data_IF_364580983586
#
_entry.id   IF_364580983586
#
_cell.length_a   1.000
_cell.length_b   1.000
_cell.length_c   1.000
_cell.angle_alpha   90.00
_cell.angle_beta   90.00
_cell.angle_gamma   90.00
#
_symmetry.space_group_name_H-M   'P 1'
#
loop_
_entity.id
_entity.type
_entity.pdbx_description
1 polymer ?
#
# COMPACT_ATOMS: atom_id res chain seq x y z
N UNK A 1 36.40 20.35 23.82
CA UNK A 1 35.10 19.62 24.65
C UNK A 1 33.78 20.34 24.43
N UNK A 2 33.98 21.78 23.99
CA UNK A 2 32.86 22.55 24.81
C UNK A 2 32.14 23.07 22.86
N UNK A 3 32.76 22.80 22.26
CA UNK A 3 32.52 22.82 21.04
C UNK A 3 31.77 21.77 20.36
N UNK A 4 31.76 20.42 20.84
CA UNK A 4 31.78 19.19 20.46
C UNK A 4 30.18 18.75 21.17
N UNK A 5 29.89 18.83 22.12
CA UNK A 5 28.49 19.14 23.17
C UNK A 5 27.70 20.08 22.58
N UNK A 6 27.64 21.35 22.34
CA UNK A 6 26.95 22.55 20.62
C UNK A 6 26.36 21.98 19.42
N UNK A 7 27.96 20.73 18.62
CA UNK A 7 27.17 20.53 17.87
C UNK A 7 26.36 19.47 18.05
N UNK A 8 26.51 18.15 19.17
CA UNK A 8 25.59 17.30 19.63
C UNK A 8 24.73 18.06 19.84
N UNK A 9 24.19 19.34 20.90
CA UNK A 9 22.54 19.52 20.86
C UNK A 9 22.08 20.25 19.97
N UNK A 10 22.57 20.94 19.12
CA UNK A 10 21.85 21.47 17.41
C UNK A 10 21.85 20.68 16.84
N UNK A 11 22.19 19.27 16.94
CA UNK A 11 22.05 18.53 15.75
C UNK A 11 20.71 17.30 16.74
N UNK A 12 20.51 17.38 17.53
CA UNK A 12 19.05 17.24 18.56
C UNK A 12 18.47 17.93 18.21
N UNK A 13 18.65 18.96 18.58
CA UNK A 13 17.31 20.47 18.21
C UNK A 13 17.10 20.20 16.55
N UNK A 14 17.74 19.86 15.61
CA UNK A 14 17.29 19.44 14.66
C UNK A 14 16.42 18.49 13.86
N UNK A 15 16.45 17.45 14.58
CA UNK A 15 15.98 16.25 14.56
C UNK A 15 14.50 16.13 15.21
N UNK A 16 14.70 16.71 16.02
CA UNK A 16 12.99 16.98 16.63
C UNK A 16 12.53 18.43 15.83
N UNK A 17 12.74 19.03 15.40
CA UNK A 17 12.40 19.82 13.91
C UNK A 17 11.78 19.05 13.01
N UNK A 18 11.87 18.05 12.23
CA UNK A 18 11.79 17.53 11.99
C UNK A 18 10.44 16.81 11.82
N UNK A 19 9.39 17.27 12.62
CA UNK A 19 8.49 17.11 12.63
C UNK A 19 7.11 16.50 11.36
N UNK A 20 6.69 15.56 11.64
CA UNK A 20 5.81 14.52 10.38
C UNK A 20 5.10 15.92 10.16
N UNK A 21 4.93 15.96 8.76
CA UNK A 21 3.92 16.28 7.71
C UNK A 21 2.38 15.60 7.50
N UNK A 22 1.42 15.88 8.71
CA UNK A 22 0.29 14.88 8.55
C UNK A 22 0.09 15.88 7.16
N UNK A 23 -0.44 14.61 6.62
CA UNK A 23 -1.51 15.56 5.06
C UNK A 23 -2.99 15.12 6.27
N UNK A 24 -3.35 16.32 5.99
CA UNK A 24 -5.07 16.40 6.78
C UNK A 24 -6.01 15.52 5.59
N UNK A 25 -6.64 14.53 5.92
CA UNK A 25 -7.35 13.76 5.52
C UNK A 25 -9.02 15.18 5.28
N UNK A 26 -9.39 15.17 4.22
CA UNK A 26 -10.87 15.68 4.01
C UNK A 26 -11.74 15.12 4.69
N UNK A 27 -12.99 15.48 5.45
CA UNK A 27 -13.64 15.06 5.73
C UNK A 27 -14.62 14.34 4.48
N UNK A 28 -15.23 13.07 4.45
CA UNK A 28 -15.45 12.14 3.63
C UNK A 28 -14.34 11.28 2.90
N UNK A 29 -13.24 11.99 3.09
CA UNK A 29 -12.30 11.17 1.80
C UNK A 29 -12.21 9.48 2.57
N UNK A 30 -11.70 8.20 1.52
CA UNK A 30 -11.52 7.02 1.98
C UNK A 30 -10.21 7.08 2.31
N UNK A 31 -9.79 6.42 3.49
CA UNK A 31 -8.67 5.74 3.87
C UNK A 31 -8.09 5.27 3.04
N UNK A 32 -6.86 5.67 2.45
CA UNK A 32 -5.73 5.10 1.66
C UNK A 32 -4.53 5.62 1.60
N UNK A 33 -3.51 5.01 1.22
CA UNK A 33 -2.27 5.22 1.12
C UNK A 33 -1.70 5.43 -0.57
N UNK A 34 -1.14 6.54 -0.96
CA UNK A 34 -0.75 6.55 -1.95
C UNK A 34 0.63 6.48 -2.15
N UNK A 35 0.97 6.06 -3.22
CA UNK A 35 2.49 6.10 -3.09
C UNK A 35 2.91 5.73 -4.90
N UNK A 36 4.07 6.17 -5.04
CA UNK A 36 4.59 5.81 -6.80
C UNK A 36 6.01 4.94 -6.74
N UNK A 37 5.57 3.71 -7.08
CA UNK A 37 6.38 2.53 -7.34
C UNK A 37 6.43 2.11 -8.52
N UNK A 38 8.15 2.25 -9.24
CA UNK A 38 8.63 1.85 -10.58
C UNK A 38 7.86 2.55 -11.71
N UNK A 39 7.38 3.87 -11.19
CA UNK A 39 6.27 4.69 -12.33
C UNK A 39 4.63 4.92 -12.35
N UNK A 40 4.74 3.65 -11.43
CA UNK A 40 3.23 3.67 -11.21
C UNK A 40 2.68 4.25 -10.12
N UNK A 41 1.38 4.92 -10.32
CA UNK A 41 0.75 5.12 -9.05
C UNK A 41 0.13 3.96 -8.41
N UNK A 42 0.46 3.52 -7.17
CA UNK A 42 -0.08 2.45 -6.48
C UNK A 42 -0.83 3.19 -5.06
N UNK A 43 -2.36 2.82 -5.00
CA UNK A 43 -2.88 3.43 -4.38
C UNK A 43 -3.50 2.00 -3.30
N UNK A 44 -3.48 2.18 -1.44
CA UNK A 44 -4.14 0.53 -1.09
C UNK A 44 -5.55 1.32 -0.16
N UNK A 45 -6.88 0.96 -0.39
CA UNK A 45 -7.62 1.36 0.91
C UNK A 45 -8.20 0.21 1.33
N UNK A 46 -7.35 -0.04 3.09
CA UNK A 46 -8.07 -1.07 3.64
C UNK A 46 -9.61 -1.50 3.50
N UNK A 47 -9.78 -2.46 4.20
CA UNK A 47 -11.35 -2.78 3.95
C UNK A 47 -11.72 -3.10 6.06
N UNK A 48 -12.42 -2.26 6.30
CA UNK A 48 -12.16 -2.54 7.69
C UNK A 48 -13.51 -4.06 7.74
N UNK A 49 -12.84 -4.63 8.43
CA UNK A 49 -13.67 -6.17 8.79
C UNK A 49 -14.00 -6.23 10.30
N UNK A 50 -14.71 -6.67 11.31
CA UNK A 50 -15.30 -7.12 12.29
C UNK A 50 -14.29 -8.20 12.68
N UNK A 51 -13.65 -7.93 13.64
CA UNK A 51 -12.99 -9.09 14.25
C UNK A 51 -13.68 -10.49 14.89
N UNK A 52 -13.21 -11.49 14.30
CA UNK A 52 -13.94 -12.90 14.16
C UNK A 52 -13.85 -13.10 15.15
N UNK A 53 -14.17 -14.42 15.42
CA UNK A 53 -14.11 -15.55 16.53
C UNK A 53 -12.74 -15.47 17.24
N UNK A 54 -12.24 -15.72 18.32
CA UNK A 54 -11.00 -15.26 19.00
C UNK A 54 -10.31 -14.69 18.46
N UNK A 55 -10.71 -13.24 17.63
CA UNK A 55 -9.67 -12.39 17.20
C UNK A 55 -9.25 -12.97 15.79
N UNK A 56 -9.77 -14.01 14.97
CA UNK A 56 -9.36 -14.13 13.84
C UNK A 56 -10.27 -13.54 12.67
N UNK A 57 -9.54 -12.22 11.97
CA UNK A 57 -10.00 -10.86 11.34
C UNK A 57 -8.71 -11.40 9.40
N UNK A 58 -9.75 -11.54 8.69
CA UNK A 58 -8.97 -11.62 7.41
C UNK A 58 -8.50 -10.01 7.35
N UNK A 59 -6.85 -9.81 6.46
CA UNK A 59 -6.76 -8.55 6.08
C UNK A 59 -7.05 -9.12 4.33
N UNK A 60 -8.08 -7.71 4.81
CA UNK A 60 -8.54 -7.15 3.07
C UNK A 60 -8.32 -5.91 3.30
N UNK A 61 -7.73 -5.53 1.16
CA UNK A 61 -7.72 -4.35 1.11
C UNK A 61 -7.82 -4.33 -0.54
N UNK A 62 -8.80 -3.10 -0.78
CA UNK A 62 -8.66 -2.77 -2.50
C UNK A 62 -7.68 -2.06 -2.75
N UNK A 63 -6.84 -2.94 -3.81
CA UNK A 63 -5.22 -2.40 -4.10
C UNK A 63 -5.44 -1.81 -5.57
N UNK A 64 -4.83 -0.40 -6.08
CA UNK A 64 -4.40 -0.17 -7.27
C UNK A 64 -2.98 -0.01 -7.66
N UNK A 65 -3.35 -0.34 -8.90
CA UNK A 65 -1.46 -0.02 -9.46
C UNK A 65 -1.98 0.22 -11.02
N UNK A 66 -1.64 1.32 -11.76
CA UNK A 66 -1.79 2.19 -12.81
C UNK A 66 -1.19 1.07 -13.49
N UNK A 67 -0.35 0.37 -13.62
CA UNK A 67 0.37 -0.86 -14.50
C UNK A 67 -0.41 -1.88 -14.67
N UNK A 68 -1.05 -2.29 -13.36
CA UNK A 68 -1.95 -3.23 -13.78
C UNK A 68 -3.18 -3.49 -14.83
N UNK A 69 -3.64 -4.88 -15.01
CA UNK A 69 -4.30 -5.40 -16.00
C UNK A 69 -5.82 -4.65 -14.87
N UNK A 70 -6.50 -5.86 -15.68
CA UNK A 70 -8.02 -6.22 -15.60
C UNK A 70 -8.33 -6.60 -14.10
N UNK A 71 -8.62 -6.56 -12.83
CA UNK A 71 -9.24 -7.47 -11.93
C UNK A 71 -10.56 -7.44 -11.66
N UNK A 72 -10.67 -8.42 -10.36
CA UNK A 72 -12.19 -8.25 -9.78
C UNK A 72 -13.05 -6.89 -10.26
N UNK A 73 -12.47 -6.23 -9.16
CA UNK A 73 -13.49 -4.39 -9.25
C UNK A 73 -13.09 -3.54 -10.69
N UNK A 74 -11.99 -4.61 -11.56
CA UNK A 74 -11.96 -3.56 -12.68
C UNK A 74 -10.85 -3.39 -13.07
N UNK A 75 -9.88 -2.73 -13.80
CA UNK A 75 -8.85 -2.13 -14.66
C UNK A 75 -7.76 -1.18 -13.86
N UNK A 76 -6.88 -1.78 -13.31
CA UNK A 76 -5.72 -1.14 -12.44
C UNK A 76 -6.30 -1.83 -10.93
N UNK A 77 -7.09 -1.92 -10.59
CA UNK A 77 -7.60 -2.19 -9.14
C UNK A 77 -7.83 -3.68 -9.09
N UNK A 78 -7.38 -4.49 -7.97
CA UNK A 78 -7.74 -5.52 -7.49
C UNK A 78 -8.29 -5.95 -5.79
N UNK A 79 -9.00 -6.43 -5.45
CA UNK A 79 -8.70 -7.40 -4.09
C UNK A 79 -8.07 -8.17 -3.61
N UNK A 80 -6.75 -7.82 -2.25
CA UNK A 80 -5.79 -8.45 -1.58
C UNK A 80 -6.78 -9.16 -0.43
N UNK A 81 -5.91 -10.03 -0.23
CA UNK A 81 -5.96 -10.83 1.42
C UNK A 81 -6.83 -12.35 0.94
N UNK A 82 -7.72 -12.40 -0.23
CA UNK A 82 -8.35 -13.11 -0.63
C UNK A 82 -7.05 -14.39 -1.69
N UNK A 83 -7.47 -15.54 -1.58
CA UNK A 83 -6.73 -16.45 -2.96
C UNK A 83 -7.46 -16.80 -3.53
N UNK A 84 -6.72 -16.70 -5.03
CA UNK A 84 -7.51 -17.02 -6.50
C UNK A 84 -6.63 -17.75 -7.20
N UNK A 85 -6.95 -18.16 -7.86
CA UNK A 85 -6.29 -19.03 -9.03
C UNK A 85 -6.61 -18.38 -10.80
N UNK A 86 -5.77 -17.77 -11.15
CA UNK A 86 -6.39 -16.61 -12.48
C UNK A 86 -5.95 -17.75 -13.36
N UNK A 87 -6.89 -17.51 -14.52
CA UNK A 87 -6.21 -17.69 -15.81
C UNK A 87 -5.10 -17.43 -16.27
N UNK A 88 -4.04 -18.88 -16.56
CA UNK A 88 -3.20 -18.15 -17.41
C UNK A 88 -3.00 -17.63 -19.09
N UNK A 89 -2.06 -17.29 -19.56
CA UNK A 89 -1.50 -17.28 -20.91
C UNK A 89 -1.58 -18.66 -21.20
N UNK A 90 -2.32 -19.25 -22.30
CA UNK A 90 -2.32 -20.35 -23.10
C UNK A 90 -0.67 -20.31 -23.53
N UNK A 91 -0.39 -21.37 -23.78
CA UNK A 91 0.91 -22.06 -24.07
C UNK A 91 1.26 -23.45 -24.74
N UNK A 92 1.90 -22.99 -25.82
CA UNK A 92 1.76 -24.18 -27.01
C UNK A 92 2.60 -25.66 -25.95
N UNK A 93 3.70 -25.16 -24.88
CA UNK A 93 4.11 -26.49 -24.37
C UNK A 93 3.31 -26.85 -23.21
N UNK A 94 2.43 -26.22 -22.94
CA UNK A 94 1.67 -27.12 -21.91
C UNK A 94 -0.33 -27.58 -22.53
N UNK A 95 -0.38 -26.60 -23.35
CA UNK A 95 -2.21 -26.60 -23.93
C UNK A 95 -1.24 -27.08 -25.26
N UNK A 96 -0.72 -27.56 -26.31
CA UNK A 96 -0.86 -27.84 -27.76
C UNK A 96 -1.38 -27.56 -28.52
N UNK A 97 -2.01 -26.54 -28.16
CA UNK A 97 -2.60 -25.51 -28.99
C UNK A 97 -1.97 -24.13 -29.30
N UNK A 98 -1.93 -23.86 -30.89
CA UNK A 98 -1.68 -22.37 -31.33
C UNK A 98 -2.27 -21.15 -31.37
#
# INVERSE_FOLDING_TARGET
>A
MKSILTFIARFTLCVALLHTAHAEELVGSIPGQLSVRQGAAVYTIPIEVPPGVAGMQPDLAITYNSNAGNGLPGMGFSLSGLSAIPRRNLSIARDGMK
#
